data_IF_651269089312
#
_entry.id   IF_651269089312
#
_cell.length_a   1.000
_cell.length_b   1.000
_cell.length_c   1.000
_cell.angle_alpha   90.00
_cell.angle_beta   90.00
_cell.angle_gamma   90.00
#
_symmetry.space_group_name_H-M   'P 1'
#
loop_
_entity.id
_entity.type
_entity.pdbx_description
1 polymer ?
#
# COMPACT_ATOMS: atom_id res chain seq x y z
N UNK A 1 6.23 -24.78 16.22
CA UNK A 1 5.48 -23.83 15.07
C UNK A 1 6.96 -23.28 14.19
N UNK A 2 6.97 -23.84 12.74
CA UNK A 2 8.46 -23.75 11.97
C UNK A 2 7.83 -22.21 11.25
N UNK A 3 8.98 -21.63 10.91
CA UNK A 3 8.85 -20.21 9.93
C UNK A 3 7.23 -19.84 9.17
N UNK A 4 7.43 -21.39 7.91
CA UNK A 4 6.34 -21.23 7.05
C UNK A 4 5.26 -21.33 7.88
N UNK A 5 4.91 -22.21 9.09
CA UNK A 5 3.70 -22.04 9.20
C UNK A 5 3.25 -20.96 10.28
N UNK A 6 4.33 -19.99 10.93
CA UNK A 6 4.23 -19.33 11.81
C UNK A 6 3.87 -17.59 10.61
N UNK A 7 4.50 -18.22 9.40
CA UNK A 7 3.93 -16.43 8.33
C UNK A 7 2.82 -16.87 7.58
N UNK A 8 2.56 -18.43 7.15
CA UNK A 8 1.04 -18.59 7.06
C UNK A 8 -0.17 -18.42 7.99
N UNK A 9 0.13 -18.56 9.68
CA UNK A 9 -0.67 -18.10 10.18
C UNK A 9 -1.11 -16.55 10.21
N UNK A 10 0.40 -15.78 10.50
CA UNK A 10 -0.11 -14.62 10.62
C UNK A 10 -0.99 -13.72 9.10
N UNK A 11 -0.37 -14.45 7.89
CA UNK A 11 -1.04 -13.86 6.75
C UNK A 11 -2.62 -14.19 6.53
N UNK A 12 -3.10 -15.15 7.05
CA UNK A 12 -4.49 -15.36 7.81
C UNK A 12 -5.02 -14.59 8.33
N UNK A 13 -4.39 -14.11 9.71
CA UNK A 13 -5.20 -13.22 10.52
C UNK A 13 -5.14 -12.13 9.75
N UNK A 14 -3.92 -11.74 9.08
CA UNK A 14 -4.45 -10.24 8.37
C UNK A 14 -5.38 -10.56 7.48
N UNK A 15 -5.78 -11.76 6.84
CA UNK A 15 -6.66 -11.30 5.87
C UNK A 15 -7.94 -11.38 6.39
N UNK A 16 -8.48 -12.12 7.62
CA UNK A 16 -9.57 -11.80 8.46
C UNK A 16 -9.60 -10.51 9.00
N UNK A 17 -8.86 -9.84 9.59
CA UNK A 17 -9.16 -8.27 9.87
C UNK A 17 -9.20 -7.99 8.95
N UNK A 18 -8.88 -7.59 7.78
CA UNK A 18 -9.15 -7.00 6.32
C UNK A 18 -10.44 -7.19 5.99
N UNK A 19 -11.35 -8.44 6.16
CA UNK A 19 -12.22 -8.63 5.80
C UNK A 19 -12.81 -8.28 6.82
N UNK A 20 -12.92 -7.76 7.91
CA UNK A 20 -14.07 -7.20 8.30
C UNK A 20 -13.52 -5.85 8.79
N UNK A 21 -12.47 -5.11 8.09
CA UNK A 21 -12.60 -4.20 7.87
C UNK A 21 -12.24 -3.54 9.94
N UNK A 22 -11.44 -4.61 10.13
CA UNK A 22 -10.70 -4.10 11.63
C UNK A 22 -9.40 -3.70 11.52
N UNK A 23 -9.32 -2.32 11.27
CA UNK A 23 -8.23 -1.13 11.39
C UNK A 23 -7.22 -1.25 12.17
N UNK A 24 -7.91 -1.08 13.72
CA UNK A 24 -6.80 -1.09 14.83
C UNK A 24 -6.04 -2.26 15.47
N UNK A 25 -6.43 -3.34 14.37
CA UNK A 25 -5.18 -4.49 14.87
C UNK A 25 -4.19 -4.85 14.10
N UNK A 26 -3.25 -5.76 14.13
CA UNK A 26 -1.97 -6.43 13.46
C UNK A 26 -2.13 -5.83 12.12
N UNK A 27 -2.66 -6.10 11.22
CA UNK A 27 -3.50 -5.71 10.10
C UNK A 27 -2.97 -4.24 9.19
N UNK A 28 -3.28 -3.29 10.51
CA UNK A 28 -3.63 -1.85 10.23
C UNK A 28 -1.87 -1.64 10.68
N UNK A 29 -1.87 -2.28 12.26
CA UNK A 29 -0.60 -1.70 12.38
C UNK A 29 0.69 -1.90 11.29
N UNK A 30 0.91 -2.94 10.62
CA UNK A 30 1.76 -3.23 9.63
C UNK A 30 1.30 -2.87 8.09
N UNK A 31 0.26 -2.92 7.95
CA UNK A 31 0.33 -2.02 6.99
C UNK A 31 0.52 -0.55 6.88
N UNK A 32 0.41 0.32 7.98
CA UNK A 32 0.96 1.74 7.74
C UNK A 32 2.22 1.61 8.23
N UNK A 33 2.93 0.73 8.77
CA UNK A 33 4.31 0.25 8.98
C UNK A 33 4.74 0.38 7.79
N UNK A 34 4.46 -0.77 6.99
CA UNK A 34 5.03 -1.04 5.56
C UNK A 34 5.06 0.30 4.71
N UNK A 35 3.62 0.86 4.53
CA UNK A 35 3.54 1.93 3.45
C UNK A 35 4.50 3.14 3.93
N UNK A 36 4.76 3.68 5.46
CA UNK A 36 5.32 4.61 5.97
C UNK A 36 6.99 4.28 5.52
N UNK A 37 7.54 3.34 5.95
CA UNK A 37 8.80 3.10 5.24
C UNK A 37 9.12 2.77 4.00
N UNK A 38 7.89 2.44 2.89
CA UNK A 38 8.59 2.14 1.32
C UNK A 38 8.30 3.42 1.11
N UNK A 39 7.56 4.54 1.29
CA UNK A 39 7.19 5.50 0.73
C UNK A 39 8.64 6.32 1.20
N UNK A 40 9.06 6.23 2.60
CA UNK A 40 10.00 7.58 2.64
C UNK A 40 11.16 7.52 2.19
N UNK A 41 11.77 5.97 1.74
CA UNK A 41 12.95 5.52 0.97
C UNK A 41 12.31 6.54 -0.30
N UNK A 42 11.17 6.24 -0.95
CA UNK A 42 11.13 6.69 -1.92
C UNK A 42 10.66 8.46 -2.03
N UNK A 43 11.23 9.47 -1.18
CA UNK A 43 10.87 10.99 -0.59
C UNK A 43 9.51 11.35 0.04
N UNK A 44 8.83 10.57 -0.17
CA UNK A 44 7.58 11.00 1.17
C UNK A 44 7.77 11.95 2.10
N UNK A 45 6.97 13.02 2.42
CA UNK A 45 7.26 13.44 3.52
C UNK A 45 6.34 13.52 4.73
N UNK A 46 5.48 12.50 4.63
CA UNK A 46 4.21 12.37 5.15
C UNK A 46 5.17 11.75 6.89
N UNK A 47 4.82 11.72 7.78
CA UNK A 47 5.19 11.52 8.73
C UNK A 47 4.28 10.11 9.65
N UNK A 48 4.44 8.91 10.27
CA UNK A 48 4.21 7.85 10.51
C UNK A 48 2.57 8.12 10.98
N UNK A 49 2.50 8.93 12.16
CA UNK A 49 0.93 9.79 12.50
C UNK A 49 0.10 9.63 11.33
N UNK A 50 0.81 10.62 10.29
CA UNK A 50 0.02 11.18 9.33
C UNK A 50 -0.29 9.77 8.72
N UNK A 51 0.37 8.77 8.06
CA UNK A 51 0.11 7.89 7.48
C UNK A 51 -0.87 7.08 8.46
N UNK A 52 -0.71 6.92 9.63
CA UNK A 52 -1.74 5.89 10.09
C UNK A 52 -3.36 6.67 9.88
N UNK A 53 -3.17 7.88 10.27
CA UNK A 53 -4.22 8.97 10.01
C UNK A 53 -5.10 8.58 8.99
N UNK A 54 -4.02 8.91 7.89
CA UNK A 54 -4.76 8.83 6.48
C UNK A 54 -5.08 7.27 6.41
N UNK A 55 -4.46 6.17 6.56
CA UNK A 55 -5.25 4.84 6.51
C UNK A 55 -6.83 4.44 7.43
N UNK A 56 -6.58 5.26 8.95
CA UNK A 56 -7.62 4.81 9.14
C UNK A 56 -9.18 5.86 9.19
N UNK A 57 -8.91 6.76 8.49
CA UNK A 57 -10.01 7.76 8.45
C UNK A 57 -9.75 8.35 6.61
N UNK A 58 -8.82 8.12 6.35
CA UNK A 58 -8.47 8.37 4.82
C UNK A 58 -8.72 10.32 5.19
N UNK A 59 -8.36 10.62 6.42
CA UNK A 59 -8.40 12.46 6.27
C UNK A 59 -6.66 12.70 7.10
N UNK A 60 -5.98 13.51 6.50
CA UNK A 60 -5.48 13.58 6.48
C UNK A 60 -5.42 14.80 8.25
N UNK A 61 -4.12 15.12 9.45
CA UNK A 61 -4.25 15.97 10.39
C UNK A 61 -4.27 17.16 9.68
N UNK A 62 -5.02 18.17 10.95
CA UNK A 62 -4.94 19.46 10.11
C UNK A 62 -3.21 20.10 10.18
N UNK A 63 -2.38 20.81 9.73
CA UNK A 63 -1.51 21.06 9.49
C UNK A 63 -1.26 22.51 8.91
N UNK A 64 -0.22 23.10 9.42
CA UNK A 64 0.33 24.54 8.77
C UNK A 64 1.23 24.36 7.58
N UNK A 65 1.69 22.77 7.77
CA UNK A 65 2.12 22.62 6.58
C UNK A 65 1.32 22.19 5.13
N UNK A 66 1.98 22.68 3.94
CA UNK A 66 0.75 21.83 2.51
C UNK A 66 1.46 20.24 2.60
N UNK A 67 0.50 19.79 2.62
CA UNK A 67 0.50 17.89 2.13
C UNK A 67 0.67 18.29 0.49
N UNK A 68 1.65 17.52 -0.01
CA UNK A 68 2.10 17.01 -1.34
C UNK A 68 0.72 16.15 -1.47
N UNK A 69 0.37 16.47 -2.93
CA UNK A 69 -0.90 15.24 -3.59
C UNK A 69 0.05 14.09 -3.89
N UNK A 70 0.62 14.23 -3.93
CA UNK A 70 1.81 12.52 -4.97
C UNK A 70 2.17 11.68 -3.41
N UNK A 71 2.44 12.32 -2.16
CA UNK A 71 2.62 11.52 -1.27
C UNK A 71 1.61 10.78 -0.79
N UNK A 72 0.27 11.51 -0.57
CA UNK A 72 -0.98 11.17 -0.44
C UNK A 72 -1.48 10.00 -1.69
N UNK A 73 -1.47 9.89 -2.70
CA UNK A 73 -1.62 9.46 -3.67
C UNK A 73 -0.98 7.85 -3.84
N UNK A 74 0.47 7.95 -3.47
CA UNK A 74 1.76 7.09 -3.68
C UNK A 74 1.46 6.10 -2.12
N UNK A 75 0.87 6.87 -1.17
CA UNK A 75 0.33 5.93 0.29
C UNK A 75 -0.80 4.84 0.26
N UNK A 76 -1.99 5.66 -0.72
CA UNK A 76 -2.97 5.40 -0.97
C UNK A 76 -3.00 4.23 -1.57
N UNK A 77 -2.18 4.30 -2.89
CA UNK A 77 -1.83 3.23 -3.96
C UNK A 77 -1.01 2.28 -2.88
N UNK A 78 0.19 2.05 -2.05
CA UNK A 78 0.34 1.08 -0.89
C UNK A 78 -0.36 0.46 -0.18
N UNK A 79 -1.49 1.20 0.14
CA UNK A 79 -2.54 0.63 1.07
C UNK A 79 -3.49 -0.53 0.19
N UNK A 80 -3.79 -0.10 -1.07
CA UNK A 80 -4.58 -0.39 -2.17
C UNK A 80 -3.64 -2.08 -2.99
N UNK A 81 -2.34 -1.81 -2.41
CA UNK A 81 -1.63 -2.88 -3.54
C UNK A 81 -1.72 -3.88 -1.82
N UNK A 82 -1.27 -3.49 -1.25
CA UNK A 82 -1.36 -4.45 0.16
C UNK A 82 -2.41 -5.15 0.11
N UNK A 83 -3.57 -4.76 0.22
CA UNK A 83 -4.94 -5.40 0.18
C UNK A 83 -4.92 -6.07 -1.20
N UNK A 84 -4.97 -5.50 -2.28
CA UNK A 84 -4.70 -6.46 -2.88
C UNK A 84 -4.11 -7.89 -3.03
N UNK A 85 -3.38 -7.89 -2.68
CA UNK A 85 -2.01 -9.20 -1.89
C UNK A 85 -2.70 -9.73 -1.05
N UNK A 86 -3.40 -9.41 0.05
CA UNK A 86 -4.07 -9.96 0.79
C UNK A 86 -5.25 -10.86 -0.04
N UNK A 87 -6.28 -10.44 -0.97
CA UNK A 87 -7.26 -11.09 -1.65
C UNK A 87 -6.76 -12.20 -2.51
N UNK A 88 -5.49 -12.12 -3.03
CA UNK A 88 -5.29 -12.98 -4.15
C UNK A 88 -4.19 -14.17 -3.17
N UNK A 89 -4.38 -14.08 -2.03
CA UNK A 89 -2.85 -14.82 -0.93
C UNK A 89 -3.07 -16.39 -1.78
N UNK A 90 -4.39 -16.95 -2.06
CA UNK A 90 -4.38 -18.38 -3.05
C UNK A 90 -3.86 -18.28 -4.11
N UNK A 91 -3.73 -17.29 -4.72
CA UNK A 91 -3.45 -17.51 -6.24
C UNK A 91 -1.95 -17.93 -6.25
N UNK A 92 -1.80 -18.11 -7.91
CA UNK A 92 -0.28 -18.24 -7.99
C UNK A 92 0.31 -16.95 -8.33
N UNK A 93 1.41 -17.15 -8.03
CA UNK A 93 2.61 -15.87 -8.18
C UNK A 93 2.66 -15.77 -9.51
N UNK A 94 1.58 -14.82 -10.57
CA UNK A 94 2.27 -14.90 -12.12
C UNK A 94 2.30 -12.73 -12.40
N UNK A 95 2.88 -12.95 -13.44
CA UNK A 95 3.54 -11.74 -14.19
C UNK A 95 2.07 -10.99 -14.18
N UNK A 96 0.99 -11.62 -14.26
CA UNK A 96 -0.57 -10.86 -14.80
C UNK A 96 -0.63 -10.70 -13.39
N UNK A 97 0.10 -11.16 -12.34
CA UNK A 97 -0.80 -11.09 -10.85
C UNK A 97 0.40 -9.58 -10.16
N UNK A 98 1.28 -9.77 -10.89
CA UNK A 98 2.39 -8.66 -10.17
C UNK A 98 1.92 -7.55 -11.02
N UNK A 99 1.71 -7.40 -12.28
CA UNK A 99 1.04 -6.28 -12.73
C UNK A 99 -0.07 -5.63 -12.12
N UNK A 100 -1.02 -6.48 -11.65
CA UNK A 100 -2.06 -6.21 -10.74
C UNK A 100 -2.14 -5.14 -9.38
N UNK A 101 -0.76 -6.14 -9.16
CA UNK A 101 -0.27 -4.93 -7.88
C UNK A 101 0.41 -3.78 -8.42
N UNK A 102 1.15 -3.60 -9.32
CA UNK A 102 1.39 -2.64 -9.83
C UNK A 102 0.03 -1.40 -10.47
N UNK A 103 -0.63 -1.64 -10.65
CA UNK A 103 -1.95 -1.14 -11.24
C UNK A 103 -2.09 -0.70 -10.06
N UNK A 104 -2.41 -1.51 -8.82
CA UNK A 104 -2.89 -0.88 -7.47
C UNK A 104 -2.29 0.20 -6.67
N UNK A 105 -1.28 0.03 -7.06
CA UNK A 105 0.24 1.22 -6.30
C UNK A 105 -0.07 2.30 -7.42
N UNK A 106 -0.16 2.53 -8.42
CA UNK A 106 0.53 3.52 -9.38
C UNK A 106 -0.52 3.96 -9.70
N UNK A 107 -2.22 3.65 -10.22
CA UNK A 107 -3.58 3.75 -10.97
C UNK A 107 -4.08 5.12 -10.17
N UNK A 108 -3.82 5.82 -8.85
CA UNK A 108 -4.10 6.83 -8.81
C UNK A 108 -3.30 7.83 -8.30
N UNK A 109 -2.16 7.87 -8.88
CA UNK A 109 -1.41 8.85 -9.06
C UNK A 109 -1.20 10.08 -10.29
N UNK A 110 -1.51 10.94 -9.90
CA UNK A 110 -1.85 11.83 -10.90
C UNK A 110 -0.93 12.10 -11.96
N UNK A 111 0.40 12.25 -11.38
CA UNK A 111 1.36 12.71 -11.90
C UNK A 111 1.96 11.35 -13.16
N UNK A 112 2.04 9.90 -12.59
CA UNK A 112 2.34 8.82 -13.49
C UNK A 112 1.23 8.90 -14.34
N UNK A 113 -0.01 8.90 -14.70
CA UNK A 113 -1.00 9.53 -15.73
C UNK A 113 -1.08 10.61 -16.41
N UNK A 114 -1.08 11.50 -15.81
CA UNK A 114 -0.45 12.87 -16.93
C UNK A 114 0.92 12.45 -18.24
N UNK A 115 1.65 11.72 -17.57
CA UNK A 115 3.28 11.34 -17.65
C UNK A 115 2.58 10.48 -19.08
N UNK A 116 1.42 9.69 -18.91
CA UNK A 116 1.63 8.73 -19.70
C UNK A 116 2.38 6.66 -19.35
N UNK A 117 2.62 7.30 -17.87
CA UNK A 117 3.67 6.03 -17.67
C UNK A 117 2.47 4.60 -17.76
N UNK A 118 3.24 3.70 -17.68
CA UNK A 118 2.83 1.94 -18.21
C UNK A 118 2.10 1.73 -16.57
N UNK A 119 0.72 2.04 -16.50
CA UNK A 119 0.36 1.57 -15.35
C UNK A 119 0.02 0.36 -15.61
N UNK A 120 0.37 -0.68 -14.38
CA UNK A 120 -0.62 -1.85 -14.17
C UNK A 120 0.61 -2.87 -15.47
N UNK A 121 2.11 -2.34 -15.86
CA UNK A 121 3.04 -2.78 -16.52
C UNK A 121 4.21 -3.12 -16.09
N UNK A 122 5.37 -3.08 -16.18
CA UNK A 122 6.74 -3.06 -16.06
C UNK A 122 6.72 -1.73 -16.71
N UNK A 123 8.17 -1.18 -15.89
CA UNK A 123 8.34 0.52 -16.21
C UNK A 123 9.68 -0.02 -17.56
N UNK A 124 9.31 0.55 -19.05
CA UNK A 124 9.77 0.55 -19.80
C UNK A 124 10.91 1.23 -20.20
N UNK A 125 10.94 2.40 -19.47
CA UNK A 125 12.19 3.88 -19.27
C UNK A 125 12.83 2.94 -18.45
N UNK A 126 14.57 3.62 -18.66
CA UNK A 126 15.54 3.22 -17.50
C UNK A 126 15.52 4.84 -16.63
N UNK A 127 14.75 4.56 -15.59
CA UNK A 127 15.03 5.96 -14.71
C UNK A 127 15.90 5.53 -13.59
#
# INVERSE_FOLDING_TARGET
MNTSSFIHFLLKHFKIEYTKHERSGIYGFIQVLMAYNSNKIEGSTLTEEQTASLFDTGVLPKSEDYYRAKDVEEMNGHFLMFNKMLDTLDLELTEELIKAFHYELKSGIFEDRANGYAIGDYKKTSM
#
